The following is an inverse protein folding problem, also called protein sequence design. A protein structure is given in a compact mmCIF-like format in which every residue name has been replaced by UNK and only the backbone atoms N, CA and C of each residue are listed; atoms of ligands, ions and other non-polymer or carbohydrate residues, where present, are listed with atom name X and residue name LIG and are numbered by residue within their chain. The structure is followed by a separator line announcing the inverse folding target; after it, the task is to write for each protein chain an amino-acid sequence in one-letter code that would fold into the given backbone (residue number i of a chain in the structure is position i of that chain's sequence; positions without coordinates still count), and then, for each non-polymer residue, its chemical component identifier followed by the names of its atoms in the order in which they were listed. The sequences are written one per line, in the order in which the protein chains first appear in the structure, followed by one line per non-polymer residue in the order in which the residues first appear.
data_IF_484143367681
#
_entry.id   IF_484143367681
#
_cell.length_a   1.000
_cell.length_b   1.000
_cell.length_c   1.000
_cell.angle_alpha   90.00
_cell.angle_beta   90.00
_cell.angle_gamma   90.00
#
_symmetry.space_group_name_H-M   'P 1'
#
loop_
_entity.id
_entity.type
_entity.pdbx_description
1 polymer ?
#
# COMPACT_ATOMS: atom_id res chain seq x y z
N UNK A 1 -22.84 -0.88 -16.72
CA UNK A 1 -21.76 -2.30 -17.17
C UNK A 1 -22.65 -3.19 -16.18
N UNK A 2 -23.77 -3.44 -16.37
CA UNK A 2 -24.60 -4.84 -15.46
C UNK A 2 -24.02 -6.18 -15.49
N UNK A 3 -23.28 -6.17 -16.62
CA UNK A 3 -23.31 -8.05 -16.98
C UNK A 3 -21.63 -8.06 -16.24
N UNK A 4 -21.78 -9.09 -15.22
CA UNK A 4 -20.30 -9.44 -14.91
C UNK A 4 -19.52 -10.25 -16.45
N UNK A 5 -18.22 -9.78 -16.31
CA UNK A 5 -17.53 -10.19 -17.37
C UNK A 5 -16.95 -11.88 -17.63
N UNK A 6 -17.60 -12.58 -16.10
CA UNK A 6 -17.28 -13.67 -16.16
C UNK A 6 -18.46 -14.85 -15.97
N UNK A 7 -18.56 -15.31 -16.85
CA UNK A 7 -19.81 -16.51 -16.79
C UNK A 7 -21.15 -16.04 -16.23
N UNK A 8 -22.23 -16.85 -15.90
CA UNK A 8 -23.43 -16.87 -15.68
C UNK A 8 -23.23 -16.24 -14.10
N UNK A 9 -22.35 -16.47 -13.09
CA UNK A 9 -22.51 -15.80 -11.63
C UNK A 9 -22.23 -14.67 -11.56
N UNK A 10 -23.26 -13.83 -10.64
CA UNK A 10 -23.46 -13.05 -10.18
C UNK A 10 -21.75 -12.13 -8.88
N UNK A 11 -21.22 -10.80 -10.37
CA UNK A 11 -20.09 -10.19 -9.76
C UNK A 11 -20.76 -9.84 -8.15
N UNK A 12 -20.09 -10.39 -7.11
CA UNK A 12 -20.27 -9.40 -5.87
C UNK A 12 -18.87 -8.12 -5.89
N UNK A 13 -19.50 -7.07 -6.11
CA UNK A 13 -18.17 -6.02 -6.16
C UNK A 13 -18.72 -4.96 -4.54
N UNK A 14 -17.63 -4.67 -3.97
CA UNK A 14 -17.78 -4.38 -2.67
C UNK A 14 -16.66 -3.13 -2.71
N UNK A 15 -16.91 -2.05 -1.32
CA UNK A 15 -16.14 -0.76 -1.45
C UNK A 15 -15.74 -0.70 0.01
N UNK A 16 -14.53 -1.21 0.40
CA UNK A 16 -13.73 -1.03 2.06
C UNK A 16 -13.41 0.33 1.59
N UNK A 17 -14.48 0.67 2.67
CA UNK A 17 -13.76 2.38 3.39
C UNK A 17 -13.61 2.05 5.15
N UNK A 18 -13.18 3.60 5.13
CA UNK A 18 -13.05 3.84 6.63
C UNK A 18 -11.94 2.92 7.50
N UNK A 19 -10.87 3.18 6.81
CA UNK A 19 -9.84 2.12 7.29
C UNK A 19 -9.13 2.51 8.69
N UNK A 20 -8.97 1.65 9.82
CA UNK A 20 -8.51 2.86 10.68
C UNK A 20 -6.91 3.34 10.50
N UNK A 21 -6.20 4.46 11.24
CA UNK A 21 -5.26 5.02 10.68
C UNK A 21 -4.28 4.24 11.44
N UNK A 22 -4.58 3.56 12.41
CA UNK A 22 -3.61 2.93 13.29
C UNK A 22 -4.39 1.92 14.21
N UNK A 23 -3.17 1.32 14.32
CA UNK A 23 -3.48 -0.09 15.36
C UNK A 23 -2.16 -0.70 16.41
N UNK A 24 -2.71 -1.47 16.89
CA UNK A 24 -2.07 -1.47 18.19
C UNK A 24 -1.13 -3.07 17.77
N UNK A 25 0.39 -2.69 17.91
CA UNK A 25 1.18 -4.26 17.67
C UNK A 25 1.24 -5.46 18.45
N UNK A 26 0.77 -6.08 18.58
CA UNK A 26 0.01 -7.55 19.31
C UNK A 26 1.59 -7.50 20.17
N UNK A 27 2.65 -7.86 19.63
CA UNK A 27 3.59 -8.00 20.09
C UNK A 27 4.37 -6.95 20.79
N UNK A 28 4.57 -5.92 20.74
CA UNK A 28 5.52 -4.84 21.04
C UNK A 28 4.42 -3.89 21.80
N UNK A 29 3.15 -4.27 21.51
CA UNK A 29 2.17 -3.25 22.12
C UNK A 29 2.23 -1.67 22.22
N UNK A 30 3.14 -1.51 21.25
CA UNK A 30 3.01 0.04 20.43
C UNK A 30 1.86 0.56 19.51
N UNK A 31 2.09 1.65 19.16
CA UNK A 31 0.96 2.26 17.97
C UNK A 31 1.96 1.58 16.90
N UNK A 32 1.35 1.28 15.87
CA UNK A 32 2.22 1.64 14.58
C UNK A 32 0.56 1.63 13.79
N UNK A 33 1.24 2.47 12.28
CA UNK A 33 -0.07 2.46 11.41
C UNK A 33 -0.25 0.89 10.67
N UNK A 34 -1.54 1.09 10.63
CA UNK A 34 -2.64 0.33 10.08
C UNK A 34 -2.30 -0.15 8.52
N UNK A 35 -2.41 0.59 7.77
CA UNK A 35 -2.42 0.42 6.25
C UNK A 35 -1.07 1.61 5.59
N UNK A 36 -2.01 2.59 4.97
CA UNK A 36 -1.00 3.61 4.32
C UNK A 36 -0.77 4.58 5.33
N UNK A 37 0.44 4.86 5.52
CA UNK A 37 0.96 6.40 6.47
C UNK A 37 1.30 7.67 5.97
N UNK A 38 0.90 7.41 4.54
CA UNK A 38 0.57 8.71 3.74
C UNK A 38 -0.75 8.76 3.61
N UNK A 39 -1.84 8.39 4.56
CA UNK A 39 -3.25 8.78 4.39
C UNK A 39 -3.82 9.61 4.66
N UNK A 40 -4.55 10.58 4.48
CA UNK A 40 -5.23 11.81 5.23
C UNK A 40 -6.09 11.09 6.23
N UNK A 41 -6.07 11.54 7.36
CA UNK A 41 -6.94 11.44 8.48
C UNK A 41 -8.62 12.20 7.92
N UNK A 42 -9.50 11.52 8.60
CA UNK A 42 -10.87 11.85 7.77
C UNK A 42 -10.95 12.79 9.17
N UNK A 43 -12.11 13.74 8.98
CA UNK A 43 -12.79 14.62 9.34
C UNK A 43 -11.64 15.94 9.14
N UNK A 44 -12.64 17.46 10.18
CA UNK A 44 -11.57 18.37 9.89
C UNK A 44 -10.48 18.19 10.78
N UNK A 45 -9.33 18.75 9.90
CA UNK A 45 -8.15 18.89 10.47
C UNK A 45 -7.67 19.39 12.00
N UNK A 46 -8.67 20.72 12.26
CA UNK A 46 -8.44 21.23 13.41
C UNK A 46 -9.36 20.65 14.62
N UNK A 47 -9.86 19.53 14.12
CA UNK A 47 -11.03 19.46 14.99
C UNK A 47 -10.26 17.60 15.57
N UNK A 48 -9.35 17.17 14.97
CA UNK A 48 -8.91 15.48 15.11
C UNK A 48 -8.18 15.43 16.49
N UNK A 49 -8.26 14.39 17.51
CA UNK A 49 -8.07 14.22 18.63
C UNK A 49 -7.40 13.46 18.45
N UNK A 50 -5.67 13.99 18.52
CA UNK A 50 -4.74 13.24 18.66
C UNK A 50 -4.21 12.59 19.65
N UNK A 51 -4.93 12.67 20.83
CA UNK A 51 -5.06 11.86 21.86
C UNK A 51 -5.65 10.24 21.85
N UNK A 52 -6.44 10.40 21.19
CA UNK A 52 -7.51 9.17 20.94
C UNK A 52 -6.89 8.54 19.73
N UNK A 53 -5.70 7.80 19.40
CA UNK A 53 -5.08 7.77 18.02
C UNK A 53 -5.86 6.69 17.22
N UNK A 54 -6.08 5.03 17.95
CA UNK A 54 -6.84 3.97 17.89
C UNK A 54 -8.26 4.22 17.47
N UNK A 55 -9.16 5.43 17.59
CA UNK A 55 -10.14 5.93 17.19
C UNK A 55 -10.51 6.62 15.92
N UNK A 56 -8.80 7.07 15.09
CA UNK A 56 -8.75 7.59 13.98
C UNK A 56 -8.97 6.70 12.87
N UNK A 57 -9.43 7.55 11.75
CA UNK A 57 -9.81 6.95 10.20
C UNK A 57 -9.04 7.41 9.56
N UNK A 58 -9.10 6.54 8.49
CA UNK A 58 -7.89 7.39 7.52
C UNK A 58 -9.21 7.29 5.95
N UNK A 59 -8.80 8.20 5.08
CA UNK A 59 -9.80 8.11 4.02
C UNK A 59 -8.27 6.83 2.96
N UNK A 60 -8.73 5.96 2.96
CA UNK A 60 -8.67 4.87 2.48
C UNK A 60 -9.42 3.95 1.94
N UNK A 61 -9.34 3.01 1.04
CA UNK A 61 -10.41 2.57 0.22
C UNK A 61 -10.12 1.43 -0.61
N UNK A 62 -10.82 0.21 -0.84
CA UNK A 62 -9.84 -1.01 -1.57
C UNK A 62 -11.28 -0.76 -2.31
N UNK A 63 -11.07 -1.48 -3.79
CA UNK A 63 -12.36 -2.22 -4.60
C UNK A 63 -12.25 -3.96 -4.74
N UNK A 64 -12.88 -4.59 -4.12
CA UNK A 64 -12.86 -6.16 -4.04
C UNK A 64 -14.25 -6.60 -5.08
N UNK A 65 -14.07 -7.52 -5.81
CA UNK A 65 -14.54 -8.27 -6.56
C UNK A 65 -14.39 -9.57 -6.24
N UNK A 66 -15.68 -10.20 -5.72
CA UNK A 66 -16.08 -11.85 -5.25
C UNK A 66 -14.67 -12.44 -4.57
N UNK A 67 -14.16 -11.37 -3.48
CA UNK A 67 -13.83 -11.59 -2.38
C UNK A 67 -12.24 -11.34 -2.41
N UNK A 68 -11.79 -10.97 -3.86
CA UNK A 68 -10.52 -10.49 -4.41
C UNK A 68 -10.28 -9.21 -4.42
N UNK A 69 -9.01 -8.60 -3.55
CA UNK A 69 -9.02 -6.82 -3.63
C UNK A 69 -8.92 -6.85 -4.99
N UNK A 70 -9.18 -5.96 -5.78
CA UNK A 70 -8.74 -5.78 -7.08
C UNK A 70 -7.83 -4.19 -7.08
N UNK A 71 -7.99 -3.71 -5.94
CA UNK A 71 -7.49 -1.93 -6.32
C UNK A 71 -7.34 -1.42 -4.97
N UNK A 72 -6.13 -0.75 -4.12
CA UNK A 72 -6.23 -0.31 -3.12
C UNK A 72 -5.92 1.17 -3.38
N UNK A 73 -6.10 2.12 -2.54
CA UNK A 73 -6.21 3.80 -2.91
C UNK A 73 -6.37 4.55 -1.54
N UNK A 74 -5.91 5.56 -1.25
CA UNK A 74 -6.38 6.97 -0.57
C UNK A 74 -5.70 8.18 -1.03
N UNK A 75 -6.52 8.96 -0.38
CA UNK A 75 -6.06 10.64 -0.42
C UNK A 75 -5.41 10.74 0.39
N UNK A 76 -4.01 11.09 -0.04
CA UNK A 76 -3.24 11.55 0.05
C UNK A 76 -2.70 12.44 0.79
N UNK A 77 -2.21 12.70 2.16
CA UNK A 77 -2.06 13.73 3.28
C UNK A 77 -0.80 14.51 2.91
N UNK A 78 -1.18 15.92 1.89
CA UNK A 78 -0.10 16.68 1.33
C UNK A 78 0.40 18.37 1.89
N UNK A 79 -0.01 17.66 3.50
CA UNK A 79 0.73 18.48 4.55
C UNK A 79 1.82 18.04 5.67
N UNK A 80 2.83 18.66 5.70
CA UNK A 80 3.87 18.33 6.07
C UNK A 80 4.33 18.21 7.68
N UNK A 81 3.22 19.36 8.23
CA UNK A 81 3.43 19.50 9.75
C UNK A 81 2.16 18.31 10.12
N UNK A 82 1.11 18.35 9.35
CA UNK A 82 0.41 17.10 9.93
C UNK A 82 1.06 15.57 9.41
N UNK A 83 1.93 15.60 8.86
CA UNK A 83 2.59 13.75 8.56
C UNK A 83 3.25 14.04 9.64
N UNK A 84 4.05 14.93 10.01
CA UNK A 84 4.79 14.85 11.13
C UNK A 84 4.42 14.60 12.43
N UNK A 85 3.49 15.09 12.85
CA UNK A 85 2.54 14.88 14.08
C UNK A 85 1.88 12.93 14.15
N UNK A 86 1.50 12.75 12.74
CA UNK A 86 0.89 11.34 12.38
C UNK A 86 2.10 10.52 12.70
N UNK A 87 2.96 10.72 12.53
CA UNK A 87 4.71 9.83 12.47
C UNK A 87 4.91 9.92 13.91
N UNK A 88 5.21 10.97 14.75
CA UNK A 88 5.28 11.06 15.82
C UNK A 88 4.46 10.07 17.01
N UNK A 89 2.85 9.91 16.47
CA UNK A 89 2.21 9.12 17.12
C UNK A 89 2.80 7.34 16.72
N UNK A 90 2.96 7.35 15.97
CA UNK A 90 3.86 6.00 15.86
C UNK A 90 4.92 5.83 16.31
N UNK A 91 5.22 7.04 16.22
CA UNK A 91 6.65 6.83 17.44
C UNK A 91 8.16 7.38 16.70
N UNK A 92 7.74 7.69 15.63
CA UNK A 92 8.87 8.15 14.47
C UNK A 92 9.45 9.48 15.03
N UNK A 93 10.32 10.12 15.20
CA UNK A 93 11.56 10.90 15.58
C UNK A 93 11.17 12.24 14.51
N UNK A 94 11.29 13.22 14.07
CA UNK A 94 11.09 14.10 12.76
C UNK A 94 12.42 13.83 11.94
N UNK A 95 13.16 13.75 12.68
CA UNK A 95 14.84 13.26 12.35
C UNK A 95 14.75 11.90 11.26
N UNK A 96 14.15 11.23 11.65
CA UNK A 96 13.37 9.45 11.14
C UNK A 96 12.76 9.69 9.86
N UNK A 97 11.70 10.45 10.22
CA UNK A 97 11.06 11.37 8.69
C UNK A 97 11.91 11.88 7.94
N UNK A 98 12.32 12.43 8.36
CA UNK A 98 13.61 13.78 7.31
C UNK A 98 14.35 12.67 6.52
N UNK A 99 14.99 11.77 7.08
CA UNK A 99 16.18 11.00 6.76
C UNK A 99 15.46 10.08 5.92
N UNK A 100 14.18 9.42 6.30
CA UNK A 100 13.76 8.43 5.47
C UNK A 100 13.11 9.08 3.82
N UNK A 101 11.96 10.02 4.01
CA UNK A 101 10.95 10.85 3.02
C UNK A 101 11.40 12.12 2.39
N UNK A 102 12.77 13.13 3.12
CA UNK A 102 13.41 14.30 2.83
C UNK A 102 12.45 14.53 1.41
N UNK A 103 12.50 14.00 0.37
CA UNK A 103 12.04 13.97 -1.03
C UNK A 103 11.02 14.46 -1.30
N UNK A 104 10.14 13.61 -0.40
CA UNK A 104 8.31 13.78 -0.49
C UNK A 104 7.83 15.12 0.37
N UNK A 105 8.73 14.92 1.55
CA UNK A 105 8.76 16.41 2.80
C UNK A 105 9.00 17.30 2.00
N UNK A 106 9.70 17.35 1.03
CA UNK A 106 10.01 18.93 0.12
C UNK A 106 9.44 19.17 -0.44
N UNK A 107 9.23 18.35 -1.86
CA UNK A 107 8.04 18.62 -2.70
C UNK A 107 6.67 18.65 -2.07
N UNK A 108 5.99 18.09 -1.27
CA UNK A 108 5.28 18.92 -0.17
C UNK A 108 4.82 20.03 0.40
N UNK A 109 6.44 20.41 0.55
CA UNK A 109 6.31 21.81 1.16
C UNK A 109 6.16 23.28 -0.11
N UNK A 110 6.64 23.02 -0.89
CA UNK A 110 5.98 23.81 -2.01
C UNK A 110 4.66 24.10 -2.25
N UNK A 111 3.78 23.01 -1.40
CA UNK A 111 2.33 23.66 -1.86
C UNK A 111 1.54 22.61 -2.46
N UNK A 112 1.41 21.21 -2.50
CA UNK A 112 1.12 20.36 -3.15
C UNK A 112 -0.85 20.46 -2.67
N UNK A 113 -1.03 20.45 -3.65
CA UNK A 113 -2.93 19.98 -4.11
C UNK A 113 -3.11 19.09 -3.44
N UNK A 114 -4.31 18.92 -2.80
CA UNK A 114 -5.06 17.59 -2.29
C UNK A 114 -5.32 16.94 -3.68
N UNK A 115 -4.87 15.55 -3.27
CA UNK A 115 -4.93 14.34 -3.98
C UNK A 115 -4.63 13.48 -4.00
N UNK A 116 -5.40 12.33 -4.75
CA UNK A 116 -5.59 10.72 -4.20
C UNK A 116 -5.29 9.99 -5.54
N UNK A 117 -4.91 8.60 -5.44
CA UNK A 117 -4.81 7.60 -5.99
C UNK A 117 -5.39 6.33 -6.05
N UNK A 118 -5.18 5.35 -6.79
CA UNK A 118 -5.73 3.71 -6.40
C UNK A 118 -4.85 3.29 -7.17
N UNK A 119 -4.41 1.91 -7.04
CA UNK A 119 -3.46 1.11 -7.37
C UNK A 119 -4.18 -0.02 -8.38
N UNK A 120 -4.48 -0.36 -9.46
CA UNK A 120 -5.15 -1.49 -9.53
C UNK A 120 -4.94 -2.55 -9.62
N UNK A 121 -4.64 -4.07 -9.43
CA UNK A 121 -3.52 -5.21 -9.55
C UNK A 121 -4.32 -5.55 -10.88
N UNK A 122 -3.42 -5.34 -11.78
CA UNK A 122 -3.86 -6.04 -12.92
C UNK A 122 -4.08 -7.44 -13.21
N UNK A 123 -2.97 -7.94 -12.46
CA UNK A 123 -2.47 -9.61 -12.97
C UNK A 123 -4.23 -10.20 -11.96
N UNK A 124 -4.32 -9.21 -11.19
CA UNK A 124 -6.12 -10.02 -10.20
C UNK A 124 -6.89 -9.81 -11.24
N UNK A 125 -7.05 -8.83 -12.08
CA UNK A 125 -8.08 -8.37 -12.72
C UNK A 125 -8.40 -9.77 -13.46
N UNK A 126 -6.63 -9.87 -14.47
CA UNK A 126 -6.59 -10.84 -15.62
C UNK A 126 -6.82 -12.11 -15.10
N UNK A 127 -6.81 -12.66 -13.74
CA UNK A 127 -7.03 -13.94 -13.09
C UNK A 127 -8.30 -13.97 -13.06
N UNK A 128 -9.19 -13.15 -12.67
CA UNK A 128 -10.78 -13.20 -12.97
C UNK A 128 -11.59 -13.02 -14.05
N UNK A 129 -10.92 -12.73 -14.77
CA UNK A 129 -11.61 -12.26 -16.00
C UNK A 129 -11.17 -13.87 -17.00
N UNK A 130 -9.91 -14.37 -16.28
CA UNK A 130 -9.90 -15.68 -17.16
C UNK A 130 -10.54 -16.92 -16.33
N UNK A 131 -10.89 -16.34 -15.07
CA UNK A 131 -11.84 -17.69 -14.48
C UNK A 131 -10.84 -18.69 -13.61
N UNK A 132 -9.39 -17.86 -13.12
CA UNK A 132 -8.62 -18.72 -12.50
C UNK A 132 -8.26 -18.58 -11.38
N UNK A 133 -8.49 -19.75 -10.10
CA UNK A 133 -8.28 -19.82 -9.02
C UNK A 133 -6.80 -18.79 -8.30
N UNK A 134 -6.04 -19.00 -9.01
CA UNK A 134 -4.77 -18.51 -8.43
C UNK A 134 -3.43 -17.99 -9.36
N UNK A 135 -3.41 -16.38 -8.97
CA UNK A 135 -2.83 -15.36 -9.92
C UNK A 135 -1.49 -15.96 -10.57
N UNK A 136 -0.91 -17.29 -9.97
CA UNK A 136 0.25 -17.81 -11.09
C UNK A 136 -0.01 -18.55 -12.14
N UNK A 137 -1.50 -18.47 -12.56
CA UNK A 137 -1.88 -19.08 -13.82
C UNK A 137 -1.96 -17.99 -14.76
N UNK A 138 -1.86 -16.66 -14.31
CA UNK A 138 -1.87 -16.03 -15.16
C UNK A 138 -0.80 -14.77 -15.34
N UNK A 139 0.07 -15.11 -14.66
CA UNK A 139 1.80 -14.46 -14.32
C UNK A 139 2.78 -15.77 -15.44
N UNK A 140 3.56 -14.98 -16.33
CA UNK A 140 4.16 -15.04 -17.70
C UNK A 140 5.51 -16.47 -16.89
N UNK A 141 5.81 -15.90 -15.91
CA UNK A 141 6.85 -16.35 -14.63
C UNK A 141 6.87 -16.14 -13.39
N UNK A 142 5.88 -17.10 -13.08
CA UNK A 142 5.88 -16.91 -11.75
C UNK A 142 6.52 -17.62 -10.61
N UNK A 143 6.80 -16.70 -9.34
CA UNK A 143 8.08 -17.23 -8.56
C UNK A 143 7.32 -18.00 -7.41
N UNK A 144 8.02 -18.74 -7.19
CA UNK A 144 7.67 -19.86 -5.93
C UNK A 144 7.72 -18.83 -4.72
N UNK A 145 7.28 -19.81 -3.24
CA UNK A 145 7.59 -18.95 -1.87
C UNK A 145 8.59 -18.62 -1.82
N UNK A 146 9.68 -19.24 -2.20
CA UNK A 146 10.94 -18.58 -1.89
C UNK A 146 11.97 -17.93 -2.80
N UNK A 147 11.52 -17.08 -3.59
CA UNK A 147 11.62 -16.35 -4.60
C UNK A 147 12.37 -16.63 -5.71
N UNK A 148 11.93 -17.94 -6.18
CA UNK A 148 12.56 -18.14 -7.20
C UNK A 148 11.68 -18.30 -7.89
N UNK A 149 11.93 -18.19 -9.68
CA UNK A 149 11.41 -18.72 -10.66
C UNK A 149 12.33 -19.72 -10.85
N UNK A 150 12.14 -21.22 -11.12
CA UNK A 150 11.85 -22.49 -11.06
C UNK A 150 12.41 -22.78 -12.88
N UNK A 151 11.50 -21.97 -13.60
CA UNK A 151 11.34 -21.89 -15.51
C UNK A 151 12.80 -20.94 -16.25
N UNK A 152 12.99 -19.95 -15.26
CA UNK A 152 14.19 -19.09 -15.86
C UNK A 152 15.42 -19.66 -15.07
N UNK A 153 15.33 -20.23 -14.31
CA UNK A 153 16.43 -21.05 -12.79
C UNK A 153 16.68 -19.84 -12.16
N UNK A 154 16.12 -19.01 -11.76
CA UNK A 154 16.42 -17.11 -11.07
C UNK A 154 15.95 -17.51 -9.67
N UNK A 155 17.06 -16.88 -8.38
CA UNK A 155 17.71 -15.86 -9.02
C UNK A 155 19.07 -17.20 -8.75
N UNK A 156 19.89 -16.50 -10.19
CA UNK A 156 21.58 -17.98 -10.36
C UNK A 156 22.83 -16.84 -9.62
N UNK A 157 23.84 -17.35 -9.08
CA UNK A 157 25.08 -17.09 -9.57
C UNK A 157 25.40 -16.04 -10.61
N UNK A 158 25.95 -14.78 -10.05
CA UNK A 158 26.66 -13.64 -11.00
C UNK A 158 28.09 -13.49 -10.97
N UNK A 159 28.59 -13.81 -11.95
CA UNK A 159 30.16 -13.77 -11.98
C UNK A 159 31.26 -12.79 -11.48
N UNK A 160 32.78 -12.65 -11.07
CA UNK A 160 33.21 -11.81 -10.22
C UNK A 160 33.34 -10.61 -10.67
N UNK A 161 33.72 -10.94 -12.21
CA UNK A 161 33.69 -9.53 -12.82
C UNK A 161 31.77 -8.68 -12.93
N UNK A 162 31.29 -9.04 -13.00
CA UNK A 162 30.00 -8.09 -12.84
C UNK A 162 30.12 -7.72 -11.23
N UNK A 163 30.16 -8.35 -10.11
CA UNK A 163 30.33 -7.78 -9.19
C UNK A 163 31.35 -6.84 -9.03
N UNK A 164 32.42 -6.58 -9.38
CA UNK A 164 33.58 -5.73 -9.59
C UNK A 164 33.34 -5.00 -10.94
N UNK A 165 32.58 -4.70 -11.25
CA UNK A 165 31.84 -4.00 -12.34
C UNK A 165 30.92 -2.83 -11.31
N UNK A 166 30.14 -3.38 -10.65
CA UNK A 166 28.93 -2.61 -9.54
C UNK A 166 29.77 -2.46 -8.38
N UNK A 167 30.85 -2.36 -7.67
CA UNK A 167 31.76 -2.36 -7.32
C UNK A 167 30.86 -3.03 -5.79
N UNK A 168 30.26 -4.27 -5.89
CA UNK A 168 29.98 -4.82 -4.92
C UNK A 168 31.25 -6.17 -4.12
N UNK A 169 31.43 -5.93 -2.97
CA UNK A 169 32.77 -7.36 -2.31
C UNK A 169 31.37 -8.53 -2.21
#
# INVERSE_FOLDING_TARGET
ISDCLVGSEMCIRDRIIDYPMYELDEKTKKIKFSHNPFSMPQGNIKDIDFSKPLEMKAYQYDIVCNGIELSSGAIRNHIPELMYKLFEIAGYKKKDVDNKFSGMINALSYGAPPHGGIAPGIDRIVMLLANEANIREVTMFPMNQNAQDLMMMAPSEVSEDQLKELQLS
#
